data_IF_019310931043
#
_entry.id   IF_019310931043
#
_cell.length_a   1.000
_cell.length_b   1.000
_cell.length_c   1.000
_cell.angle_alpha   90.00
_cell.angle_beta   90.00
_cell.angle_gamma   90.00
#
_symmetry.space_group_name_H-M   'P 1'
#
loop_
_entity.id
_entity.type
_entity.pdbx_description
1 polymer ?
#
# COMPACT_ATOMS: atom_id res chain seq x y z
N UNK A 1 51.40 -38.89 -17.54
CA UNK A 1 50.72 -40.56 -16.70
C UNK A 1 49.49 -39.73 -16.04
N UNK A 2 48.20 -40.18 -16.25
CA UNK A 2 46.93 -40.33 -15.50
C UNK A 2 46.00 -39.10 -16.15
N UNK A 3 44.61 -39.63 -16.19
CA UNK A 3 44.19 -39.34 -17.49
C UNK A 3 43.07 -38.16 -17.35
N UNK A 4 42.63 -37.58 -18.41
CA UNK A 4 41.76 -37.21 -18.56
C UNK A 4 40.35 -37.77 -18.78
N UNK A 5 39.32 -37.62 -18.15
CA UNK A 5 37.83 -38.38 -18.24
C UNK A 5 37.22 -37.37 -19.12
N UNK A 6 36.83 -37.44 -20.13
CA UNK A 6 35.96 -36.93 -21.12
C UNK A 6 34.09 -37.76 -20.98
N UNK A 7 33.70 -36.62 -20.43
CA UNK A 7 32.01 -36.73 -20.49
C UNK A 7 31.23 -35.40 -21.26
N UNK A 8 31.44 -36.11 -22.50
CA UNK A 8 30.36 -35.73 -24.09
C UNK A 8 29.32 -36.27 -22.96
N UNK A 9 28.12 -35.33 -23.21
CA UNK A 9 26.50 -34.98 -23.27
C UNK A 9 26.18 -33.91 -24.24
N UNK A 10 25.95 -34.62 -25.14
CA UNK A 10 25.23 -34.26 -26.53
C UNK A 10 23.85 -34.26 -25.72
N UNK A 11 22.97 -32.62 -25.96
CA UNK A 11 21.61 -32.80 -25.98
C UNK A 11 21.62 -32.11 -27.10
N UNK A 12 21.01 -32.30 -28.08
CA UNK A 12 20.20 -31.88 -29.18
C UNK A 12 19.48 -30.36 -29.11
N UNK A 13 19.95 -28.97 -29.25
CA UNK A 13 18.75 -28.47 -30.42
C UNK A 13 17.52 -28.34 -30.26
N UNK A 14 17.05 -27.11 -29.38
CA UNK A 14 15.93 -26.23 -29.23
C UNK A 14 16.32 -24.46 -29.14
N UNK A 15 16.18 -23.51 -29.49
CA UNK A 15 16.08 -22.42 -28.96
C UNK A 15 16.92 -21.32 -28.39
N UNK A 16 17.80 -21.13 -29.50
CA UNK A 16 18.94 -19.99 -29.38
C UNK A 16 18.28 -18.94 -29.16
N UNK A 17 18.55 -17.90 -27.92
CA UNK A 17 17.91 -16.57 -27.69
C UNK A 17 18.06 -16.64 -26.43
N UNK A 18 18.66 -17.18 -25.38
CA UNK A 18 18.40 -16.12 -24.39
C UNK A 18 20.03 -16.56 -23.55
N UNK A 19 20.80 -17.18 -23.78
CA UNK A 19 22.49 -17.27 -23.07
C UNK A 19 23.05 -16.32 -23.20
N UNK A 20 23.01 -14.94 -23.33
CA UNK A 20 24.12 -13.72 -23.65
C UNK A 20 23.99 -13.18 -22.38
N UNK A 21 23.20 -13.45 -21.12
CA UNK A 21 23.34 -12.58 -19.86
C UNK A 21 24.20 -12.98 -18.83
N UNK A 22 24.58 -14.38 -18.92
CA UNK A 22 25.32 -14.97 -17.76
C UNK A 22 26.81 -15.12 -17.75
N UNK A 23 27.36 -14.37 -18.70
CA UNK A 23 28.33 -13.83 -18.18
C UNK A 23 29.01 -12.10 -18.51
N UNK A 24 28.51 -11.97 -17.04
CA UNK A 24 29.19 -10.51 -16.90
C UNK A 24 29.78 -10.65 -16.03
N UNK A 25 31.52 -9.80 -16.26
CA UNK A 25 32.12 -10.33 -14.83
C UNK A 25 31.69 -9.45 -13.88
N UNK A 26 31.57 -9.70 -12.36
CA UNK A 26 31.56 -8.66 -11.27
C UNK A 26 32.47 -7.87 -11.42
N UNK A 27 31.92 -6.23 -11.56
CA UNK A 27 33.29 -5.63 -11.34
C UNK A 27 32.81 -4.83 -10.14
N UNK A 28 33.67 -5.14 -9.07
CA UNK A 28 33.37 -4.74 -7.71
C UNK A 28 33.56 -3.22 -7.96
N UNK A 29 32.44 -2.16 -7.48
CA UNK A 29 32.69 -0.67 -7.18
C UNK A 29 33.53 -0.64 -6.08
N UNK A 30 35.45 -0.81 -6.51
CA UNK A 30 35.94 0.24 -5.77
C UNK A 30 35.61 1.81 -5.96
N UNK A 31 35.46 2.07 -4.43
CA UNK A 31 35.38 3.42 -4.32
C UNK A 31 35.84 4.36 -4.71
N UNK A 32 35.71 5.20 -5.93
CA UNK A 32 36.03 6.25 -6.56
C UNK A 32 35.84 7.42 -6.45
N UNK A 33 36.49 8.07 -5.09
CA UNK A 33 36.00 8.75 -4.60
C UNK A 33 36.39 10.65 -4.91
N UNK A 34 36.31 10.18 -6.27
CA UNK A 34 36.93 11.37 -6.95
C UNK A 34 36.67 11.50 -8.43
N UNK A 35 35.37 11.86 -8.46
CA UNK A 35 34.74 12.42 -10.28
C UNK A 35 33.35 12.90 -10.28
N UNK A 36 33.48 14.28 -10.36
CA UNK A 36 32.00 15.03 -10.94
C UNK A 36 30.75 15.18 -9.71
N UNK A 37 30.47 15.94 -9.07
CA UNK A 37 29.62 16.48 -8.18
C UNK A 37 28.06 16.20 -9.41
N UNK A 38 27.83 15.26 -9.51
CA UNK A 38 26.13 15.43 -9.63
C UNK A 38 25.65 14.05 -8.24
N UNK A 39 24.59 14.62 -7.80
CA UNK A 39 23.94 14.19 -6.92
C UNK A 39 23.27 13.03 -7.60
N UNK A 40 22.77 11.93 -7.09
CA UNK A 40 22.00 10.86 -7.91
C UNK A 40 20.80 10.93 -7.44
N UNK A 41 20.21 11.73 -6.08
CA UNK A 41 19.28 11.99 -6.08
C UNK A 41 18.53 13.26 -6.75
N UNK A 42 18.83 13.72 -7.73
CA UNK A 42 18.47 14.88 -8.48
C UNK A 42 18.00 14.19 -10.05
N UNK A 43 18.32 13.13 -10.51
CA UNK A 43 17.91 12.29 -11.61
C UNK A 43 16.99 11.57 -11.22
N UNK A 44 16.82 11.26 -10.50
CA UNK A 44 15.49 10.32 -10.32
C UNK A 44 14.51 11.04 -10.39
N UNK A 45 14.23 11.91 -10.43
CA UNK A 45 12.66 13.30 -9.94
C UNK A 45 11.99 13.33 -11.37
N UNK A 46 12.53 13.73 -12.41
CA UNK A 46 12.24 14.05 -13.91
C UNK A 46 11.38 12.42 -14.49
N UNK A 47 12.06 11.96 -14.26
CA UNK A 47 11.61 10.20 -14.94
C UNK A 47 9.72 9.97 -14.08
N UNK A 48 9.94 9.77 -12.48
CA UNK A 48 9.35 9.67 -12.05
C UNK A 48 8.01 10.49 -12.24
N UNK A 49 7.95 11.71 -12.42
CA UNK A 49 7.16 13.09 -12.81
C UNK A 49 6.20 12.46 -13.70
N UNK A 50 7.34 12.37 -14.83
CA UNK A 50 6.78 11.77 -15.69
C UNK A 50 5.33 10.29 -16.24
N UNK A 51 6.13 10.07 -15.49
CA UNK A 51 5.39 8.13 -15.46
C UNK A 51 4.17 8.52 -14.14
N UNK A 52 4.41 9.39 -13.43
CA UNK A 52 3.26 9.89 -12.61
C UNK A 52 1.80 10.60 -13.65
N UNK A 53 2.29 11.49 -14.50
CA UNK A 53 1.47 12.22 -15.08
C UNK A 53 0.66 11.40 -16.48
N UNK A 54 1.16 10.40 -16.70
CA UNK A 54 1.02 9.34 -17.86
C UNK A 54 -0.26 8.75 -16.90
N UNK A 55 0.03 8.42 -15.58
CA UNK A 55 -0.88 7.51 -14.79
C UNK A 55 -2.23 8.03 -14.32
N UNK A 56 -1.77 9.52 -14.17
CA UNK A 56 -2.82 10.35 -13.94
C UNK A 56 -3.84 10.48 -14.87
N UNK A 57 -3.44 10.92 -16.36
CA UNK A 57 -3.97 11.11 -17.45
C UNK A 57 -4.66 9.89 -17.95
N UNK A 58 -4.55 8.58 -17.91
CA UNK A 58 -5.43 7.44 -18.46
C UNK A 58 -6.34 7.14 -16.81
N UNK A 59 -5.94 8.06 -15.64
CA UNK A 59 -7.31 7.51 -14.83
C UNK A 59 -8.16 8.51 -14.97
N UNK A 60 -7.48 9.82 -15.56
CA UNK A 60 -8.89 10.97 -15.94
C UNK A 60 -9.64 10.51 -16.95
N UNK A 61 -8.61 9.79 -17.93
CA UNK A 61 -10.29 9.34 -18.94
C UNK A 61 -11.03 8.27 -18.95
N UNK A 62 -10.88 7.42 -17.38
CA UNK A 62 -11.91 6.43 -16.96
C UNK A 62 -13.14 6.92 -16.24
N UNK A 63 -12.07 8.75 -15.41
CA UNK A 63 -13.43 9.23 -14.93
C UNK A 63 -14.43 10.29 -16.07
N UNK A 64 -13.95 10.54 -17.04
CA UNK A 64 -14.88 11.51 -17.87
C UNK A 64 -14.95 10.30 -18.84
N UNK A 65 -14.93 8.96 -18.62
CA UNK A 65 -15.50 7.94 -19.24
C UNK A 65 -16.84 7.15 -18.84
N UNK A 66 -17.03 7.25 -16.94
CA UNK A 66 -17.48 7.16 -16.21
C UNK A 66 -18.73 8.43 -16.06
N UNK A 67 -18.57 9.69 -16.62
CA UNK A 67 -19.68 10.86 -16.57
C UNK A 67 -20.46 10.35 -17.56
N UNK A 68 -19.67 10.61 -18.82
CA UNK A 68 -20.51 10.39 -19.88
C UNK A 68 -21.52 9.37 -20.05
N UNK A 69 -20.59 8.01 -19.36
CA UNK A 69 -21.67 6.63 -19.55
C UNK A 69 -23.42 6.92 -18.61
N UNK A 70 -22.93 7.59 -17.34
CA UNK A 70 -23.91 8.28 -16.29
C UNK A 70 -24.71 9.23 -16.43
N UNK A 71 -24.37 9.83 -17.70
CA UNK A 71 -25.18 10.79 -18.38
C UNK A 71 -25.86 10.41 -19.42
N UNK A 72 -25.39 9.15 -20.32
CA UNK A 72 -26.24 8.56 -21.39
C UNK A 72 -27.37 7.67 -20.42
N UNK A 73 -27.27 7.00 -18.99
CA UNK A 73 -28.13 6.28 -18.81
C UNK A 73 -28.88 7.04 -17.98
N UNK A 74 -28.53 8.51 -17.44
CA UNK A 74 -29.68 9.20 -16.68
C UNK A 74 -30.55 9.56 -17.59
N UNK A 75 -30.08 10.01 -18.96
CA UNK A 75 -30.85 9.95 -20.48
C UNK A 75 -31.99 9.44 -20.38
N UNK A 76 -31.69 8.05 -21.07
CA UNK A 76 -32.12 7.15 -21.50
C UNK A 76 -33.02 6.60 -20.20
N UNK A 77 -32.65 6.46 -18.63
CA UNK A 77 -34.12 6.30 -17.65
C UNK A 77 -34.67 7.70 -17.38
N UNK A 78 -34.38 8.52 -17.77
CA UNK A 78 -35.55 9.96 -17.66
C UNK A 78 -36.14 9.96 -19.00
N UNK A 79 -36.12 9.20 -20.25
CA UNK A 79 -36.87 9.65 -21.03
C UNK A 79 -37.87 8.53 -21.23
N UNK A 80 -37.43 7.05 -20.51
CA UNK A 80 -38.36 5.71 -20.10
C UNK A 80 -39.25 6.31 -19.04
N UNK A 81 -39.14 7.03 -17.79
CA UNK A 81 -39.85 7.40 -16.83
C UNK A 81 -40.71 8.48 -17.07
N UNK A 82 -40.30 9.13 -18.52
CA UNK A 82 -41.47 10.43 -18.80
C UNK A 82 -42.56 9.51 -19.61
N UNK A 83 -42.18 8.66 -20.73
CA UNK A 83 -43.26 7.86 -21.41
C UNK A 83 -43.89 6.99 -20.02
N UNK A 84 -43.33 6.31 -19.18
CA UNK A 84 -44.05 5.32 -18.31
C UNK A 84 -45.07 6.52 -17.00
N UNK A 85 -44.82 7.49 -17.46
CA UNK A 85 -45.57 8.55 -16.50
C UNK A 85 -46.60 9.20 -16.87
N UNK A 86 -46.54 9.42 -18.71
CA UNK A 86 -47.75 9.60 -19.45
C UNK A 86 -48.76 8.58 -19.56
N UNK A 87 -48.68 6.99 -19.60
CA UNK A 87 -49.23 5.83 -19.00
C UNK A 87 -49.67 5.68 -18.27
N UNK A 88 -49.17 6.65 -17.10
CA UNK A 88 -49.67 6.19 -15.61
C UNK A 88 -50.72 7.39 -15.48
N UNK A 89 -50.52 8.40 -15.86
CA UNK A 89 -51.75 9.51 -16.13
C UNK A 89 -52.84 9.11 -16.85
N UNK A 90 -52.61 8.11 -17.74
CA UNK A 90 -53.68 7.39 -18.64
C UNK A 90 -54.46 6.30 -18.14
N UNK A 91 -54.13 6.32 -16.18
CA UNK A 91 -54.97 5.07 -16.05
C UNK A 91 -54.11 3.71 -15.68
N UNK A 92 -53.28 3.50 -16.86
CA UNK A 92 -52.26 1.94 -16.40
C UNK A 92 -51.72 1.78 -15.01
N UNK A 93 -52.19 0.87 -14.47
CA UNK A 93 -51.70 0.39 -13.63
C UNK A 93 -50.51 -0.45 -13.67
N UNK A 94 -50.28 -1.03 -14.54
CA UNK A 94 -48.85 -1.79 -14.84
C UNK A 94 -47.92 -0.23 -15.51
N UNK A 95 -48.26 0.56 -16.38
CA UNK A 95 -47.39 1.65 -16.23
C UNK A 95 -46.82 2.20 -14.63
N UNK A 96 -48.02 2.66 -13.89
CA UNK A 96 -47.57 3.20 -12.59
C UNK A 96 -46.35 2.35 -11.54
N UNK A 97 -46.47 0.68 -11.81
CA UNK A 97 -45.74 -0.32 -11.71
C UNK A 97 -44.25 0.17 -12.03
N UNK A 98 -44.19 0.05 -13.11
CA UNK A 98 -43.02 0.14 -14.12
C UNK A 98 -42.21 1.27 -13.80
N UNK A 99 -43.23 2.46 -14.18
CA UNK A 99 -42.32 3.68 -13.39
C UNK A 99 -41.70 3.60 -11.74
N UNK A 100 -42.62 3.00 -11.64
CA UNK A 100 -41.81 3.06 -9.96
C UNK A 100 -40.60 2.33 -9.82
N UNK A 101 -40.77 1.14 -10.27
CA UNK A 101 -39.26 0.10 -10.65
C UNK A 101 -38.01 0.98 -11.29
N UNK A 102 -38.35 2.06 -12.62
CA UNK A 102 -37.29 2.65 -13.09
C UNK A 102 -36.73 3.43 -11.90
N UNK A 103 -37.60 3.77 -11.35
CA UNK A 103 -37.04 5.18 -10.37
C UNK A 103 -36.46 5.02 -9.02
N UNK A 104 -36.78 3.31 -9.05
CA UNK A 104 -35.33 2.78 -8.24
C UNK A 104 -34.72 1.84 -8.78
N UNK A 105 -34.33 1.21 -9.47
CA UNK A 105 -33.38 1.54 -10.65
C UNK A 105 -32.59 2.61 -10.67
N UNK A 106 -33.44 4.28 -10.70
CA UNK A 106 -32.65 5.17 -10.87
C UNK A 106 -31.90 5.39 -9.72
N UNK A 107 -32.88 5.32 -8.46
CA UNK A 107 -31.77 6.06 -7.15
C UNK A 107 -30.72 4.64 -6.55
N UNK A 108 -30.88 2.70 -7.01
CA UNK A 108 -29.68 2.52 -6.97
C UNK A 108 -28.66 3.07 -7.84
N UNK A 109 -28.90 3.28 -9.13
CA UNK A 109 -27.73 3.66 -10.02
C UNK A 109 -27.12 4.97 -9.40
N UNK A 110 -27.91 5.65 -9.12
CA UNK A 110 -27.61 7.15 -8.33
C UNK A 110 -26.31 6.52 -6.96
N UNK A 111 -26.92 6.24 -5.94
CA UNK A 111 -26.53 5.66 -4.98
C UNK A 111 -25.04 4.54 -5.55
N UNK A 112 -24.95 4.02 -6.45
CA UNK A 112 -24.30 2.80 -6.60
C UNK A 112 -22.73 4.04 -7.31
N UNK A 113 -22.84 4.88 -7.92
CA UNK A 113 -22.43 6.00 -8.75
C UNK A 113 -21.81 6.83 -7.76
N UNK A 114 -22.98 7.18 -7.18
CA UNK A 114 -22.22 7.94 -5.96
C UNK A 114 -21.12 7.90 -4.82
N UNK A 115 -21.20 6.24 -4.71
CA UNK A 115 -20.62 5.55 -3.77
C UNK A 115 -19.57 5.73 -4.49
N UNK A 116 -19.12 5.15 -5.68
CA UNK A 116 -18.20 5.02 -6.10
C UNK A 116 -17.16 6.11 -6.76
N UNK A 117 -18.17 7.31 -6.94
CA UNK A 117 -17.07 8.76 -7.30
C UNK A 117 -16.92 9.01 -5.74
N UNK A 118 -17.17 9.21 -4.69
CA UNK A 118 -16.90 9.26 -3.54
C UNK A 118 -15.59 8.61 -3.32
N UNK A 119 -15.58 7.11 -3.67
CA UNK A 119 -14.48 6.09 -3.34
C UNK A 119 -13.01 6.91 -3.82
N UNK A 120 -13.84 7.61 -5.44
CA UNK A 120 -12.56 8.10 -6.26
C UNK A 120 -12.29 9.51 -5.93
N UNK A 121 -13.03 10.50 -4.69
CA UNK A 121 -13.01 12.02 -4.89
C UNK A 121 -11.87 11.27 -3.34
N UNK A 122 -12.20 10.70 -2.63
CA UNK A 122 -11.27 10.36 -1.58
C UNK A 122 -9.86 9.97 -1.81
N UNK A 123 -10.29 8.69 -3.13
CA UNK A 123 -8.98 8.71 -3.62
C UNK A 123 -8.12 10.14 -4.43
N UNK A 124 -8.74 10.77 -4.42
CA UNK A 124 -8.30 12.64 -5.44
C UNK A 124 -7.99 13.39 -4.17
N UNK A 125 -8.31 12.97 -2.96
CA UNK A 125 -7.79 13.62 -1.65
C UNK A 125 -6.77 13.28 -1.18
N UNK A 126 -6.22 11.94 -1.45
CA UNK A 126 -4.78 11.74 -1.44
C UNK A 126 -3.51 12.10 -3.05
N UNK A 127 -4.18 12.78 -3.18
CA UNK A 127 -3.12 13.97 -4.37
C UNK A 127 -2.95 15.01 -3.83
N UNK A 128 -1.62 15.27 -2.95
CA UNK A 128 -1.01 16.74 -2.37
C UNK A 128 -0.82 17.19 -3.55
N UNK A 129 -1.40 18.31 -4.00
CA UNK A 129 -0.90 19.31 -4.54
C UNK A 129 -0.19 19.78 -3.35
N UNK A 130 1.41 19.62 -3.81
CA UNK A 130 1.95 20.27 -2.42
C UNK A 130 3.42 18.99 -2.04
N UNK A 131 4.30 18.80 -2.65
CA UNK A 131 5.51 18.05 -2.25
C UNK A 131 5.99 18.62 -1.31
N UNK A 132 5.42 18.84 -0.03
CA UNK A 132 5.88 19.44 0.89
C UNK A 132 5.51 18.85 1.96
N UNK A 133 4.68 17.57 2.37
CA UNK A 133 4.19 16.58 3.09
C UNK A 133 4.73 15.63 3.88
N UNK A 134 6.28 16.05 3.59
CA UNK A 134 7.12 15.23 4.86
C UNK A 134 6.20 15.73 6.20
N UNK A 135 5.22 16.62 6.44
CA UNK A 135 4.03 16.27 7.28
C UNK A 135 3.50 15.00 7.92
N UNK A 136 4.47 14.88 9.37
CA UNK A 136 3.05 13.41 9.67
C UNK A 136 1.84 13.43 9.06
N UNK A 137 1.38 12.36 8.31
CA UNK A 137 0.11 12.05 8.42
C UNK A 137 -0.41 11.50 9.68
N UNK A 138 -1.50 11.49 10.65
CA UNK A 138 -1.95 11.09 11.62
C UNK A 138 -1.33 9.44 11.48
N UNK A 139 -1.35 8.87 12.84
CA UNK A 139 -0.77 7.38 12.61
C UNK A 139 -2.12 7.26 12.64
N UNK A 140 -3.24 7.59 12.71
CA UNK A 140 -4.45 6.64 12.86
C UNK A 140 -4.80 6.29 11.31
N UNK A 141 -4.13 7.14 9.88
CA UNK A 141 -4.65 6.65 8.77
C UNK A 141 -4.12 5.31 8.63
N UNK A 142 -2.44 4.89 9.18
CA UNK A 142 -1.51 3.93 8.84
C UNK A 142 -2.22 2.64 9.69
N UNK A 143 -2.49 2.69 10.52
CA UNK A 143 -3.00 2.08 11.90
C UNK A 143 -4.37 1.32 10.70
N UNK A 144 -5.33 2.12 10.68
CA UNK A 144 -6.43 1.98 9.48
C UNK A 144 -6.03 1.41 8.49
N UNK A 145 -5.14 1.35 7.79
CA UNK A 145 -4.97 1.06 6.48
C UNK A 145 -4.35 -0.36 6.33
N UNK A 146 -3.56 -0.75 7.53
CA UNK A 146 -3.15 -1.61 8.26
C UNK A 146 -3.99 -3.18 8.54
N UNK A 147 -5.22 -2.73 9.33
CA UNK A 147 -6.67 -3.20 9.52
C UNK A 147 -6.98 -3.57 8.09
N UNK A 148 -7.47 -2.52 7.28
CA UNK A 148 -8.14 -2.99 5.83
C UNK A 148 -7.25 -3.74 5.21
N UNK A 149 -5.92 -3.92 5.60
CA UNK A 149 -4.82 -4.93 4.66
C UNK A 149 -5.26 -6.36 5.11
N UNK A 150 -5.30 -6.06 6.86
CA UNK A 150 -5.53 -7.48 7.69
C UNK A 150 -6.67 -8.07 7.03
N UNK A 151 -7.58 -7.38 7.16
CA UNK A 151 -9.39 -8.12 6.85
C UNK A 151 -9.47 -8.17 4.93
N UNK A 152 -8.25 -7.56 4.32
CA UNK A 152 -8.34 -8.42 2.48
C UNK A 152 -7.67 -9.54 2.64
N UNK A 153 -6.44 -9.72 3.54
CA UNK A 153 -5.94 -11.02 3.43
C UNK A 153 -6.19 -12.29 3.62
N UNK A 154 -6.63 -12.42 5.20
CA UNK A 154 -7.08 -13.13 6.41
C UNK A 154 -7.39 -14.31 5.88
N UNK A 155 -8.42 -13.85 4.98
CA UNK A 155 -9.45 -15.56 4.08
C UNK A 155 -8.27 -15.80 3.10
N UNK A 156 -7.37 -15.66 2.36
CA UNK A 156 -6.66 -15.57 1.34
C UNK A 156 -5.61 -16.77 1.68
N UNK A 157 -4.63 -16.42 2.57
CA UNK A 157 -3.26 -17.07 3.14
C UNK A 157 -4.28 -18.80 3.93
N UNK A 158 -3.07 -19.62 3.33
CA UNK A 158 -3.23 -20.71 4.22
C UNK A 158 -2.78 -20.29 5.60
N UNK A 159 -3.12 -21.63 6.67
CA UNK A 159 -2.80 -21.62 8.08
C UNK A 159 -1.45 -21.13 8.90
N UNK A 160 -0.40 -21.37 8.13
CA UNK A 160 1.25 -20.67 8.79
C UNK A 160 1.24 -19.18 7.91
N UNK A 161 0.68 -19.24 6.59
CA UNK A 161 0.95 -17.64 6.51
C UNK A 161 0.72 -16.79 7.14
N UNK A 162 -0.78 -17.47 6.85
CA UNK A 162 -2.10 -16.39 8.44
C UNK A 162 -1.39 -15.83 9.20
N UNK A 163 -1.10 -16.96 10.22
CA UNK A 163 -0.45 -16.58 11.17
C UNK A 163 0.87 -15.83 11.52
N UNK A 164 1.90 -15.90 10.82
CA UNK A 164 3.11 -14.64 10.35
C UNK A 164 2.25 -13.81 10.51
N UNK A 165 1.44 -13.11 8.97
CA UNK A 165 0.94 -11.93 8.83
C UNK A 165 0.30 -11.45 9.90
N UNK A 166 -0.79 -12.33 10.38
CA UNK A 166 -1.16 -11.51 11.82
C UNK A 166 -0.12 -10.80 12.95
N UNK A 167 0.94 -11.82 13.16
CA UNK A 167 1.77 -11.53 13.65
C UNK A 167 2.74 -10.39 13.31
N UNK A 168 3.12 -10.24 12.12
CA UNK A 168 3.54 -9.06 11.75
C UNK A 168 2.70 -7.40 11.34
N UNK A 169 1.54 -7.81 11.43
CA UNK A 169 0.88 -6.50 11.32
C UNK A 169 0.65 -5.95 12.86
N UNK A 170 0.48 -7.00 13.47
CA UNK A 170 -0.06 -6.53 15.32
C UNK A 170 1.16 -6.11 15.52
N UNK A 171 2.49 -6.33 15.11
CA UNK A 171 4.13 -5.38 15.93
C UNK A 171 3.86 -4.63 14.81
N UNK A 172 3.65 -4.25 13.81
CA UNK A 172 4.12 -3.20 12.95
C UNK A 172 2.97 -1.80 13.41
N UNK A 173 1.19 -2.31 14.13
CA UNK A 173 0.32 -1.85 14.57
C UNK A 173 1.20 -1.11 16.09
N UNK A 174 1.96 -1.59 16.80
CA UNK A 174 2.37 -1.52 18.13
C UNK A 174 3.39 -1.07 18.04
N UNK A 175 4.40 -1.10 17.36
CA UNK A 175 5.69 -0.15 16.49
C UNK A 175 5.27 1.13 16.24
N UNK A 176 3.69 1.30 15.43
CA UNK A 176 3.81 3.00 14.55
C UNK A 176 2.90 3.44 15.80
N UNK A 177 2.41 2.79 16.73
CA UNK A 177 1.75 3.63 18.29
C UNK A 177 2.82 3.85 19.41
N UNK A 178 3.84 3.61 19.24
CA UNK A 178 4.88 3.47 19.77
C UNK A 178 5.73 5.05 19.26
N UNK A 179 5.77 4.91 18.04
CA UNK A 179 6.28 5.72 17.03
C UNK A 179 5.42 7.72 17.00
N UNK A 180 4.26 7.12 17.39
CA UNK A 180 3.33 8.13 16.99
C UNK A 180 3.34 9.28 18.31
N UNK A 181 3.53 9.16 19.51
CA UNK A 181 3.70 10.32 21.00
C UNK A 181 5.42 10.86 20.36
N UNK A 182 6.29 10.51 19.17
CA UNK A 182 7.26 11.15 18.90
C UNK A 182 7.29 12.51 18.95
N UNK A 183 7.95 13.68 19.19
CA UNK A 183 8.16 15.28 18.75
C UNK A 183 9.08 15.27 18.07
N UNK A 184 9.88 14.46 17.78
CA UNK A 184 10.99 14.30 15.77
C UNK A 184 10.39 12.79 15.51
N UNK A 185 10.45 13.59 14.26
CA UNK A 185 10.51 12.36 12.70
C UNK A 185 12.31 11.33 12.59
N UNK A 186 11.92 10.33 13.44
CA UNK A 186 13.44 9.73 13.52
C UNK A 186 13.36 8.73 12.84
N UNK A 187 14.51 8.33 12.20
CA UNK A 187 14.49 6.77 11.04
C UNK A 187 14.11 5.98 11.33
N UNK A 188 13.86 5.21 12.85
CA UNK A 188 12.93 4.01 13.19
C UNK A 188 11.45 4.30 12.92
N UNK A 189 11.15 5.82 12.76
CA UNK A 189 9.43 5.90 12.61
C UNK A 189 9.21 5.94 11.48
N UNK A 190 10.72 6.46 10.20
CA UNK A 190 10.11 6.00 8.79
C UNK A 190 9.98 4.79 8.35
N UNK A 191 11.40 3.84 9.27
CA UNK A 191 11.03 2.76 8.63
C UNK A 191 9.87 1.64 9.33
N UNK A 192 9.62 2.26 10.38
CA UNK A 192 8.26 1.40 10.26
C UNK A 192 6.59 2.12 9.75
N UNK A 193 6.64 3.33 9.42
CA UNK A 193 5.59 3.60 8.14
C UNK A 193 5.66 3.25 7.17
N UNK A 194 7.15 2.86 6.26
CA UNK A 194 7.90 2.20 5.27
C UNK A 194 6.71 1.12 5.43
N UNK A 195 7.16 0.36 6.42
CA UNK A 195 6.80 -0.86 6.74
C UNK A 195 5.41 -1.22 6.36
N UNK A 196 4.69 -0.43 7.02
CA UNK A 196 3.11 -0.34 7.12
C UNK A 196 2.46 0.24 6.10
N UNK A 197 2.72 1.17 4.87
CA UNK A 197 2.86 1.85 3.71
C UNK A 197 2.64 0.81 2.58
N UNK A 198 4.32 0.78 2.72
CA UNK A 198 4.63 -0.24 1.30
C UNK A 198 5.40 -1.06 1.27
N UNK A 199 6.14 -1.69 2.07
CA UNK A 199 6.50 -2.95 2.45
C UNK A 199 5.34 -3.86 2.64
N UNK A 200 4.57 -4.06 3.68
CA UNK A 200 3.65 -5.13 3.77
C UNK A 200 2.30 -5.28 2.76
N UNK A 201 2.04 -4.08 2.52
CA UNK A 201 1.45 -4.18 1.12
C UNK A 201 1.55 -4.66 -0.47
N UNK A 202 3.09 -4.25 -0.67
CA UNK A 202 3.81 -4.54 -2.05
C UNK A 202 4.03 -6.03 -1.89
N UNK A 203 4.54 -6.53 -0.50
CA UNK A 203 4.64 -7.87 -0.49
C UNK A 203 3.29 -8.63 -0.46
N UNK A 204 2.36 -8.17 -0.19
CA UNK A 204 0.86 -9.10 -0.45
C UNK A 204 0.63 -9.03 -1.34
N UNK A 205 0.70 -7.56 -2.80
CA UNK A 205 0.34 -7.43 -3.54
C UNK A 205 1.27 -8.33 -4.83
N UNK A 206 2.07 -8.72 -4.07
CA UNK A 206 3.49 -9.74 -5.51
C UNK A 206 3.25 -11.17 -5.01
N UNK A 207 2.54 -11.51 -3.89
CA UNK A 207 2.37 -12.44 -3.57
C UNK A 207 1.34 -13.15 -4.18
N UNK A 208 0.21 -12.46 -4.36
CA UNK A 208 -1.03 -12.23 -4.92
C UNK A 208 -0.84 -12.36 -6.41
N UNK A 209 0.08 -11.86 -7.26
CA UNK A 209 0.53 -11.83 -8.42
C UNK A 209 1.38 -13.01 -8.86
N UNK A 210 1.54 -14.41 -7.67
CA UNK A 210 2.16 -15.38 -8.59
C UNK A 210 1.38 -16.32 -8.30
N UNK A 211 1.63 -17.49 -9.11
CA UNK A 211 0.70 -18.97 -8.72
C UNK A 211 0.72 -19.10 -7.39
N UNK A 212 -0.23 -20.32 -6.67
CA UNK A 212 0.38 -20.37 -5.56
C UNK A 212 1.43 -21.75 -5.64
N UNK A 213 2.14 -21.59 -4.71
CA UNK A 213 3.01 -22.55 -4.89
C UNK A 213 3.33 -22.64 -3.62
N UNK A 214 4.29 -24.36 -3.22
CA UNK A 214 4.71 -24.25 -1.97
C UNK A 214 6.38 -23.59 -1.44
N UNK A 215 6.88 -22.87 -2.89
CA UNK A 215 8.30 -22.05 -3.30
C UNK A 215 7.16 -20.48 -3.08
N UNK A 216 6.32 -19.57 -3.44
CA UNK A 216 5.99 -18.80 -3.10
C UNK A 216 5.29 -18.68 -1.27
N UNK A 217 4.84 -19.46 -1.41
CA UNK A 217 4.85 -19.53 0.50
C UNK A 217 5.60 -19.32 1.46
N UNK A 218 6.79 -20.21 1.26
CA UNK A 218 7.98 -20.22 1.99
C UNK A 218 8.77 -18.84 1.90
N UNK A 219 8.80 -18.20 0.55
CA UNK A 219 9.53 -16.84 0.30
C UNK A 219 8.75 -15.81 1.39
N UNK A 220 7.01 -15.98 1.20
CA UNK A 220 6.41 -15.37 2.34
C UNK A 220 6.32 -14.97 3.44
N UNK A 221 6.51 -16.14 3.76
CA UNK A 221 6.99 -16.56 5.40
C UNK A 221 8.17 -15.91 5.73
N UNK A 222 9.22 -16.36 4.86
CA UNK A 222 10.46 -15.24 5.18
C UNK A 222 10.45 -13.95 5.03
N UNK A 223 10.12 -13.14 3.91
CA UNK A 223 10.03 -11.64 4.07
C UNK A 223 9.00 -11.19 4.93
N UNK A 224 7.94 -11.95 5.40
CA UNK A 224 7.19 -11.62 6.87
C UNK A 224 8.00 -11.63 8.19
N UNK A 225 9.16 -12.76 7.77
CA UNK A 225 9.76 -12.45 9.49
C UNK A 225 10.67 -11.56 9.66
N UNK A 226 11.57 -11.02 8.39
CA UNK A 226 12.29 -9.87 8.22
C UNK A 226 11.49 -9.10 8.59
N UNK A 227 10.22 -8.35 7.97
CA UNK A 227 9.73 -7.24 8.39
C UNK A 227 9.15 -7.38 9.80
N UNK A 228 8.77 -8.28 10.28
CA UNK A 228 8.67 -8.70 11.62
C UNK A 228 9.73 -8.56 12.83
N UNK A 229 10.56 -9.10 12.46
CA UNK A 229 12.07 -8.92 13.30
C UNK A 229 12.24 -7.67 13.17
N UNK A 230 12.64 -7.02 12.28
CA UNK A 230 13.10 -5.21 12.02
C UNK A 230 11.92 -4.11 13.14
N UNK A 231 10.63 -4.56 12.47
CA UNK A 231 9.38 -3.55 13.78
C UNK A 231 9.57 -4.11 14.95
N UNK A 232 9.81 -5.04 15.53
CA UNK A 232 10.19 -5.58 16.30
C UNK A 232 11.02 -5.13 17.50
N UNK A 233 12.23 -5.47 16.81
CA UNK A 233 13.62 -4.23 17.12
C UNK A 233 13.36 -3.12 17.25
N UNK A 234 12.54 -1.89 16.42
CA UNK A 234 12.77 -0.89 16.52
C UNK A 234 11.26 -0.62 17.64
N UNK A 235 10.45 -1.14 17.55
CA UNK A 235 9.02 -1.17 18.80
C UNK A 235 10.14 -1.84 20.50
N UNK A 236 10.74 -2.44 20.76
CA UNK A 236 11.36 -2.71 21.64
C UNK A 236 12.76 -1.77 22.11
N UNK A 237 13.56 -1.00 21.44
CA UNK A 237 14.78 -0.12 21.36
C UNK A 237 13.65 1.28 21.81
N UNK A 238 12.53 1.86 21.17
CA UNK A 238 11.14 2.24 21.42
C UNK A 238 10.76 2.47 22.66
N UNK A 239 10.59 1.16 23.23
CA UNK A 239 9.77 0.86 24.37
C UNK A 239 10.89 1.17 25.39
N UNK A 240 12.08 1.11 25.27
CA UNK A 240 13.04 0.93 26.32
C UNK A 240 13.53 2.19 26.75
N UNK A 241 13.94 3.06 25.50
CA UNK A 241 13.87 4.86 25.69
C UNK A 241 12.59 5.28 26.27
N UNK A 242 11.24 4.81 26.26
CA UNK A 242 10.46 5.67 26.59
C UNK A 242 10.26 5.28 28.25
N UNK A 243 10.59 3.70 28.79
CA UNK A 243 10.99 3.63 30.12
C UNK A 243 11.98 4.44 30.81
N UNK A 244 12.96 4.42 30.10
CA UNK A 244 14.66 5.44 30.55
C UNK A 244 13.79 7.22 30.73
N UNK A 245 13.31 7.30 29.77
CA UNK A 245 13.05 8.90 30.07
C UNK A 245 11.59 9.07 31.21
N UNK A 246 10.83 7.80 31.53
CA UNK A 246 10.10 7.96 32.52
C UNK A 246 10.36 8.07 33.62
N UNK A 247 11.78 7.53 33.80
CA UNK A 247 12.38 6.83 35.26
C UNK A 247 13.02 8.41 35.63
N UNK A 248 13.95 9.13 34.17
CA UNK A 248 14.32 10.25 34.59
C UNK A 248 13.80 11.18 34.78
N UNK A 249 12.29 11.48 34.45
CA UNK A 249 11.34 12.39 34.70
C UNK A 249 11.14 12.03 36.07
N UNK A 250 10.95 10.91 36.68
CA UNK A 250 10.05 10.55 37.54
C UNK A 250 11.53 10.94 39.14
N UNK A 251 12.79 10.28 38.64
CA UNK A 251 13.42 10.82 39.19
C UNK A 251 13.85 12.64 39.26
N UNK A 252 13.71 13.18 38.60
CA UNK A 252 13.76 14.74 38.93
C UNK A 252 12.65 15.37 39.47
N UNK A 253 11.46 14.67 39.03
CA UNK A 253 9.81 15.46 40.08
C UNK A 253 10.29 14.98 41.33
N UNK A 254 11.11 13.43 41.88
CA UNK A 254 10.99 12.89 43.44
C UNK A 254 12.19 14.22 43.91
N UNK A 255 12.93 14.46 43.30
CA UNK A 255 14.31 15.60 43.95
C UNK A 255 13.66 16.80 43.93
N UNK A 256 13.10 17.29 43.16
CA UNK A 256 12.04 18.71 43.48
C UNK A 256 11.16 19.20 44.19
N UNK A 257 10.17 18.22 44.68
CA UNK A 257 9.05 18.06 45.31
C UNK A 257 9.32 17.34 46.51
N UNK A 258 10.30 16.48 47.10
CA UNK A 258 11.09 15.71 48.23
C UNK A 258 11.89 16.49 48.72
N UNK A 259 12.69 17.75 48.08
CA UNK A 259 14.05 18.41 48.54
C UNK A 259 14.91 17.54 48.80
N UNK A 260 16.45 18.27 48.33
CA UNK A 260 17.57 17.74 49.47
C UNK A 260 17.39 17.29 51.27
N UNK A 261 17.51 17.05 51.40
CA UNK A 261 17.67 17.11 53.41
C UNK A 261 18.47 18.12 53.34
N UNK A 262 18.01 19.34 53.91
CA UNK A 262 18.85 20.35 54.34
C UNK A 262 19.95 19.82 55.46
N UNK A 263 20.99 19.23 55.72
CA UNK A 263 21.61 19.50 57.15
C UNK A 263 22.56 20.45 56.98
#
# INVERSE_FOLDING_TARGET
MAPHVTTVLTVARAGAGVVRYLIRPARHPVLDLSATGRDPWLEARPQARLRRGANVARRGLGLVMLLVLALLGASVVGTVAVLLGIGAAAGSTVAGWLLGFTLLLGLLGTFWTGRRALNLLRATEDLPAGADRAAALPAGADEAGLLQLLRQHEGALGAPARSAFHRTVVATRDALRLAENEPTLSRDTYDVQQAAREDLPELMAAYRAVPPSRASDEQLLEQLGLIEARVQEVGSRRAAQRRRMLGAHGAYLRGKYEGEPEE
#
